data_IF_800660061893
#
_entry.id   IF_800660061893
#
_cell.length_a   1.000
_cell.length_b   1.000
_cell.length_c   1.000
_cell.angle_alpha   90.00
_cell.angle_beta   90.00
_cell.angle_gamma   90.00
#
_symmetry.space_group_name_H-M   'P 1'
#
loop_
_entity.id
_entity.type
_entity.pdbx_description
1 polymer ?
#
# COMPACT_ATOMS: atom_id res chain seq x y z
N UNK A 1 -6.62 -36.41 0.20
CA UNK A 1 -6.32 -37.82 0.20
C UNK A 1 -5.42 -37.67 -1.12
N UNK A 2 -3.75 -37.98 -0.94
CA UNK A 2 -2.40 -38.19 -1.76
C UNK A 2 -3.23 -39.39 -2.56
N UNK A 3 -2.68 -39.24 -4.25
CA UNK A 3 -2.73 -40.50 -4.87
C UNK A 3 -1.17 -41.13 -4.86
N UNK A 4 -1.47 -42.42 -5.10
CA UNK A 4 -0.52 -43.56 -5.02
C UNK A 4 1.13 -42.60 -5.50
N UNK A 5 1.19 -42.06 -6.78
CA UNK A 5 2.27 -41.35 -7.43
C UNK A 5 2.66 -39.80 -6.81
N UNK A 6 1.94 -39.39 -6.02
CA UNK A 6 2.31 -38.45 -4.74
C UNK A 6 2.90 -38.75 -3.61
N UNK A 7 1.92 -39.90 -3.39
CA UNK A 7 2.87 -40.27 -1.92
C UNK A 7 4.44 -41.32 -2.38
N UNK A 8 4.47 -41.89 -3.97
CA UNK A 8 5.59 -42.05 -3.83
C UNK A 8 6.86 -41.06 -4.10
N UNK A 9 6.05 -40.07 -4.76
CA UNK A 9 7.03 -38.64 -5.04
C UNK A 9 7.74 -38.09 -3.04
N UNK A 10 6.47 -38.21 -2.02
CA UNK A 10 6.58 -37.45 -1.21
C UNK A 10 7.51 -38.40 -0.10
N UNK A 11 7.32 -39.87 -0.50
CA UNK A 11 8.50 -40.65 0.24
C UNK A 11 9.85 -40.67 0.13
N UNK A 12 10.26 -40.07 -1.38
CA UNK A 12 11.52 -40.16 -1.80
C UNK A 12 12.27 -38.90 -1.60
N UNK A 13 10.84 -38.05 -1.48
CA UNK A 13 12.04 -36.57 -1.24
C UNK A 13 11.92 -36.81 0.20
N UNK A 14 11.00 -37.10 1.14
CA UNK A 14 11.80 -37.90 2.32
C UNK A 14 12.82 -38.41 2.64
N UNK A 15 12.98 -39.79 2.10
CA UNK A 15 14.27 -39.70 2.52
C UNK A 15 15.39 -40.05 2.04
N UNK A 16 15.71 -39.25 0.75
CA UNK A 16 16.58 -38.74 0.26
C UNK A 16 17.18 -37.24 1.25
N UNK A 17 16.04 -36.86 1.46
CA UNK A 17 16.64 -35.21 2.42
C UNK A 17 17.23 -36.06 4.25
N UNK A 18 16.33 -37.08 4.58
CA UNK A 18 17.07 -37.67 5.58
C UNK A 18 18.70 -38.09 5.48
N UNK A 19 18.55 -39.08 4.66
CA UNK A 19 19.58 -39.44 4.19
C UNK A 19 20.79 -38.88 3.64
N UNK A 20 20.75 -37.38 2.75
CA UNK A 20 21.65 -36.61 2.43
C UNK A 20 21.61 -35.36 3.08
N UNK A 21 20.76 -34.91 4.09
CA UNK A 21 20.89 -33.56 4.15
C UNK A 21 20.48 -32.44 3.49
N UNK A 22 20.39 -32.96 2.46
CA UNK A 22 19.62 -32.04 1.66
C UNK A 22 18.59 -32.59 0.56
N UNK A 23 17.79 -31.87 -0.06
CA UNK A 23 16.68 -32.26 -0.85
C UNK A 23 17.24 -33.11 -2.22
N UNK A 24 16.01 -33.84 -3.14
CA UNK A 24 16.84 -34.23 -4.02
C UNK A 24 16.14 -32.84 -5.49
N UNK A 25 17.37 -32.90 -6.43
CA UNK A 25 16.69 -32.11 -7.33
C UNK A 25 15.41 -32.89 -8.22
N UNK A 26 14.92 -31.78 -9.45
CA UNK A 26 13.61 -32.55 -9.98
C UNK A 26 14.27 -33.66 -10.92
N UNK A 27 15.26 -33.35 -11.20
CA UNK A 27 15.99 -34.79 -12.22
C UNK A 27 16.78 -35.99 -11.37
N UNK A 28 16.55 -35.97 -9.91
CA UNK A 28 16.92 -37.57 -9.29
C UNK A 28 15.47 -37.78 -9.20
N UNK A 29 14.33 -36.94 -9.03
CA UNK A 29 13.14 -37.51 -8.67
C UNK A 29 12.66 -38.48 -10.09
N UNK A 30 13.03 -37.19 -11.28
CA UNK A 30 12.58 -38.32 -12.27
C UNK A 30 13.51 -39.76 -12.61
N UNK A 31 14.40 -39.70 -12.77
CA UNK A 31 15.18 -40.73 -12.79
C UNK A 31 14.93 -41.65 -11.65
N UNK A 32 14.67 -41.53 -10.35
CA UNK A 32 14.39 -42.73 -9.24
C UNK A 32 12.48 -43.62 -10.03
N UNK A 33 11.85 -42.01 -9.84
CA UNK A 33 10.88 -42.58 -10.44
C UNK A 33 10.31 -43.03 -11.44
N UNK A 34 11.40 -42.84 -12.74
CA UNK A 34 11.18 -43.67 -14.08
C UNK A 34 10.12 -42.51 -14.92
N UNK A 35 10.07 -41.49 -14.76
CA UNK A 35 9.08 -40.49 -15.48
C UNK A 35 9.77 -40.22 -16.08
N UNK A 36 9.10 -40.06 -17.42
CA UNK A 36 9.61 -39.57 -18.60
C UNK A 36 9.61 -38.09 -18.60
N UNK A 37 8.88 -37.14 -17.87
CA UNK A 37 9.60 -36.16 -17.88
C UNK A 37 10.03 -35.25 -16.75
N UNK A 38 10.46 -34.51 -16.26
CA UNK A 38 10.69 -32.88 -15.54
C UNK A 38 9.51 -32.48 -14.96
N UNK A 39 8.51 -32.06 -16.29
CA UNK A 39 7.34 -31.33 -15.84
C UNK A 39 6.22 -32.57 -14.98
N UNK A 40 6.40 -33.70 -15.22
CA UNK A 40 5.18 -34.31 -14.63
C UNK A 40 5.48 -34.42 -13.05
N UNK A 41 7.23 -34.32 -12.89
CA UNK A 41 7.29 -34.00 -11.20
C UNK A 41 7.34 -32.71 -10.92
N UNK A 42 7.24 -31.87 -11.76
CA UNK A 42 6.61 -29.92 -11.33
C UNK A 42 5.11 -30.19 -11.10
N UNK A 43 3.93 -30.93 -11.93
CA UNK A 43 2.95 -31.32 -11.47
C UNK A 43 2.94 -31.80 -10.00
N UNK A 44 3.34 -33.30 -9.71
CA UNK A 44 3.36 -33.66 -8.15
C UNK A 44 3.47 -32.72 -7.29
N UNK A 45 5.32 -31.99 -7.23
CA UNK A 45 5.56 -31.26 -6.31
C UNK A 45 4.44 -29.92 -6.19
N UNK A 46 3.41 -29.27 -7.18
CA UNK A 46 2.73 -28.44 -7.17
C UNK A 46 1.56 -29.19 -6.26
N UNK A 47 0.88 -30.17 -6.38
CA UNK A 47 -0.22 -30.50 -5.96
C UNK A 47 0.18 -31.13 -4.27
N UNK A 48 1.59 -31.17 -4.12
CA UNK A 48 2.00 -31.75 -3.06
C UNK A 48 2.14 -30.01 -1.89
N UNK A 49 2.81 -29.34 -2.38
CA UNK A 49 2.92 -27.98 -1.96
C UNK A 49 1.36 -27.46 -1.49
N UNK A 50 0.68 -27.50 -2.61
CA UNK A 50 -0.75 -26.86 -2.41
C UNK A 50 -1.62 -28.05 -1.01
N UNK A 51 -1.20 -29.24 -0.85
CA UNK A 51 -1.65 -29.75 -0.16
C UNK A 51 -0.92 -29.70 1.27
N UNK A 52 -0.23 -28.97 1.67
CA UNK A 52 0.46 -29.03 2.58
C UNK A 52 1.56 -29.95 2.90
N UNK A 53 1.64 -30.59 2.18
CA UNK A 53 2.10 -31.95 2.19
C UNK A 53 4.21 -31.67 2.05
N UNK A 54 4.43 -30.30 1.43
CA UNK A 54 5.47 -29.85 0.89
C UNK A 54 5.76 -28.20 1.64
N UNK A 55 6.58 -27.88 2.41
CA UNK A 55 6.91 -26.54 2.87
C UNK A 55 7.47 -25.57 1.58
N UNK A 56 7.07 -24.14 1.32
CA UNK A 56 7.69 -23.72 0.95
C UNK A 56 8.96 -22.87 1.23
N UNK A 57 10.30 -23.51 0.75
CA UNK A 57 11.79 -22.98 1.26
C UNK A 57 12.12 -22.47 -0.42
N UNK A 58 12.53 -21.06 -0.11
CA UNK A 58 13.38 -20.22 -1.22
C UNK A 58 14.25 -21.17 -2.95
N UNK A 59 13.84 -20.07 -3.73
CA UNK A 59 14.61 -20.06 -4.81
C UNK A 59 16.46 -20.32 -4.62
N UNK A 60 16.79 -21.37 -3.90
CA UNK A 60 17.82 -22.00 -4.25
C UNK A 60 17.90 -23.42 -4.88
N UNK A 61 18.80 -23.51 -5.87
CA UNK A 61 18.86 -25.45 -6.41
C UNK A 61 19.32 -26.23 -5.06
N UNK A 62 17.93 -26.77 -4.68
CA UNK A 62 18.46 -27.95 -3.57
C UNK A 62 18.35 -27.74 -1.85
N UNK A 63 16.92 -26.59 -2.32
CA UNK A 63 15.73 -26.12 -0.69
C UNK A 63 14.63 -27.04 -0.57
N UNK A 64 14.50 -28.27 -0.30
CA UNK A 64 13.58 -29.03 0.50
C UNK A 64 13.46 -29.10 1.72
N UNK A 65 12.94 -28.23 2.79
CA UNK A 65 13.30 -28.99 4.42
C UNK A 65 11.74 -29.06 4.51
N UNK A 66 11.85 -30.96 5.14
CA UNK A 66 10.73 -31.33 5.84
C UNK A 66 10.57 -30.78 7.33
N UNK A 67 8.95 -29.75 7.09
CA UNK A 67 8.91 -28.94 8.23
C UNK A 67 8.20 -30.22 8.84
N UNK A 68 8.65 -30.40 10.13
CA UNK A 68 8.32 -31.13 11.41
C UNK A 68 6.77 -30.35 11.80
N UNK A 69 5.97 -31.83 11.84
CA UNK A 69 4.33 -31.17 11.84
C UNK A 69 3.91 -31.02 13.48
N UNK A 70 4.22 -29.34 13.29
CA UNK A 70 3.89 -28.84 14.55
C UNK A 70 2.26 -28.65 14.34
N UNK A 71 1.40 -29.72 15.43
CA UNK A 71 -0.07 -28.96 15.14
C UNK A 71 -0.48 -27.74 15.78
N UNK A 72 -1.11 -26.91 14.35
CA UNK A 72 -1.57 -25.89 14.19
C UNK A 72 -3.23 -25.53 14.92
N UNK A 73 -3.38 -24.72 15.54
CA UNK A 73 -4.58 -24.42 15.65
C UNK A 73 -5.21 -23.24 15.34
N UNK A 74 -6.25 -22.97 14.67
CA UNK A 74 -7.18 -22.09 13.94
C UNK A 74 -7.86 -20.97 14.98
N UNK A 75 -7.12 -19.73 15.33
CA UNK A 75 -7.72 -18.69 16.33
C UNK A 75 -8.23 -17.62 15.64
N UNK A 76 -9.76 -17.16 16.05
CA UNK A 76 -10.60 -16.41 15.41
C UNK A 76 -9.72 -14.65 15.14
N UNK A 77 -9.86 -14.35 14.20
CA UNK A 77 -9.72 -13.00 13.83
C UNK A 77 -10.43 -12.12 13.96
N UNK A 78 -10.88 -11.36 15.39
CA UNK A 78 -12.11 -10.81 15.94
C UNK A 78 -12.79 -9.31 15.24
N UNK A 79 -11.02 -8.68 14.25
CA UNK A 79 -11.09 -7.51 13.67
C UNK A 79 -9.88 -6.44 13.80
N UNK A 80 -9.73 -5.19 13.87
CA UNK A 80 -9.01 -4.12 14.23
C UNK A 80 -9.45 -3.35 15.48
N UNK A 81 -8.05 -3.08 16.21
CA UNK A 81 -7.95 -2.54 17.60
C UNK A 81 -6.97 -0.79 17.56
N UNK A 82 -8.07 -0.10 16.94
CA UNK A 82 -7.48 1.40 15.93
C UNK A 82 -7.36 2.19 17.61
N UNK A 83 -6.59 3.13 17.85
CA UNK A 83 -6.90 4.14 19.17
C UNK A 83 -8.28 4.44 18.94
N UNK A 84 -9.26 4.77 19.66
CA UNK A 84 -10.08 5.99 19.71
C UNK A 84 -11.89 5.59 18.81
N UNK A 85 -11.75 4.47 18.45
CA UNK A 85 -13.05 3.85 17.63
C UNK A 85 -13.04 2.71 18.63
N UNK A 86 -14.61 2.33 18.54
CA UNK A 86 -15.24 0.92 19.09
C UNK A 86 -14.83 -0.21 17.88
N UNK A 87 -14.41 -1.39 18.34
CA UNK A 87 -14.49 -2.49 17.49
C UNK A 87 -15.75 -2.27 17.10
N UNK A 88 -15.60 -2.51 15.33
CA UNK A 88 -16.94 -2.93 14.41
C UNK A 88 -16.67 -4.20 14.63
N UNK A 89 -17.79 -4.85 15.01
CA UNK A 89 -17.66 -6.07 15.16
C UNK A 89 -18.48 -6.56 13.30
N UNK A 90 -17.25 -6.56 12.41
CA UNK A 90 -17.35 -7.26 10.90
C UNK A 90 -17.04 -8.51 11.25
N UNK A 91 -18.22 -9.03 11.19
CA UNK A 91 -18.47 -11.34 11.15
C UNK A 91 -17.87 -11.33 9.73
N UNK A 92 -16.43 -11.31 9.59
CA UNK A 92 -15.96 -11.71 8.50
C UNK A 92 -15.23 -13.03 9.41
N UNK A 93 -15.47 -14.53 8.92
CA UNK A 93 -14.79 -15.71 9.50
C UNK A 93 -13.44 -15.85 9.47
N UNK A 94 -12.22 -14.97 9.74
CA UNK A 94 -11.06 -15.22 9.37
C UNK A 94 -10.83 -15.48 10.53
N UNK A 95 -9.26 -16.52 10.38
CA UNK A 95 -8.48 -17.17 11.28
C UNK A 95 -6.90 -17.29 10.94
N UNK A 96 -6.30 -16.90 12.17
CA UNK A 96 -5.08 -17.21 12.23
C UNK A 96 -4.60 -18.56 12.87
N UNK A 97 -3.88 -19.13 11.65
CA UNK A 97 -3.02 -20.36 12.18
C UNK A 97 -1.92 -20.35 13.21
N UNK A 98 -1.69 -20.71 14.14
CA UNK A 98 -0.76 -20.50 15.35
C UNK A 98 -0.33 -21.97 15.95
N UNK A 99 1.00 -22.25 16.37
CA UNK A 99 1.30 -23.42 16.70
C UNK A 99 1.05 -23.55 17.98
N UNK A 100 0.32 -24.87 18.23
CA UNK A 100 -0.31 -25.63 19.53
C UNK A 100 0.60 -25.13 20.60
N UNK A 101 1.79 -25.38 20.67
CA UNK A 101 2.95 -25.39 21.76
C UNK A 101 2.83 -24.35 22.08
N UNK A 102 2.94 -23.37 21.45
CA UNK A 102 3.13 -22.14 21.96
C UNK A 102 1.81 -20.84 22.82
N UNK A 103 0.23 -21.49 22.70
CA UNK A 103 -0.73 -21.64 23.50
C UNK A 103 -0.52 -22.37 24.94
N UNK A 104 -1.49 -21.49 25.31
CA UNK A 104 -1.29 -21.24 26.83
C UNK A 104 -2.41 -22.58 27.24
N UNK A 105 -2.27 -23.62 27.96
CA UNK A 105 -3.09 -25.08 28.21
C UNK A 105 -4.46 -24.56 28.34
N UNK A 106 -4.88 -23.92 28.36
CA UNK A 106 -6.65 -23.17 29.12
C UNK A 106 -6.53 -21.70 28.60
N UNK A 107 -8.17 -21.25 28.48
CA UNK A 107 -8.41 -19.03 27.79
C UNK A 107 -8.64 -19.71 26.64
N UNK A 108 -10.01 -19.09 26.05
CA UNK A 108 -10.38 -18.42 25.00
C UNK A 108 -9.70 -17.39 24.32
N UNK A 109 -9.35 -18.16 23.33
CA UNK A 109 -8.09 -17.01 22.65
C UNK A 109 -8.62 -16.34 21.47
N UNK A 110 -8.45 -14.81 21.52
CA UNK A 110 -8.61 -14.69 19.86
C UNK A 110 -7.94 -13.37 19.18
N UNK A 111 -7.34 -13.19 17.83
CA UNK A 111 -6.47 -12.29 17.41
C UNK A 111 -6.94 -10.75 17.15
N UNK A 112 -6.25 -9.99 16.96
CA UNK A 112 -6.83 -8.66 16.52
C UNK A 112 -6.07 -7.91 15.91
N UNK A 113 -5.85 -6.86 14.78
CA UNK A 113 -4.85 -6.05 14.14
C UNK A 113 -4.24 -5.09 14.57
N UNK A 114 -3.80 -4.92 15.10
CA UNK A 114 -3.39 -3.48 15.16
C UNK A 114 -3.42 -2.35 14.65
N UNK A 115 -3.84 -1.28 14.73
CA UNK A 115 -3.78 0.23 14.07
C UNK A 115 -3.10 1.46 14.96
N UNK A 116 -2.16 1.62 14.18
CA UNK A 116 -1.54 3.01 15.27
C UNK A 116 -0.52 2.62 15.78
N UNK A 117 0.45 3.58 16.40
CA UNK A 117 1.85 3.43 16.98
C UNK A 117 1.83 3.35 18.00
N UNK A 118 0.71 3.46 19.16
CA UNK A 118 0.79 3.98 20.45
C UNK A 118 1.62 2.53 21.29
N UNK A 119 2.12 1.56 21.06
CA UNK A 119 3.18 0.49 21.42
C UNK A 119 4.06 0.27 20.36
N UNK A 120 4.72 0.80 20.31
CA UNK A 120 6.16 0.77 19.25
C UNK A 120 7.05 0.45 20.19
N UNK A 121 6.98 0.60 21.24
CA UNK A 121 8.18 0.43 22.49
C UNK A 121 7.81 -0.49 23.07
N UNK A 122 6.93 -1.68 22.82
CA UNK A 122 6.40 -2.91 23.37
C UNK A 122 7.25 -3.71 22.21
N UNK A 123 7.48 -3.02 21.16
CA UNK A 123 7.43 -3.99 19.64
C UNK A 123 6.38 -4.33 19.15
N UNK A 124 5.75 -3.64 19.24
CA UNK A 124 3.34 -3.56 18.58
C UNK A 124 3.63 -2.43 17.58
N UNK A 125 3.80 -3.18 16.35
CA UNK A 125 3.92 -1.95 15.22
C UNK A 125 2.06 -1.99 14.33
N UNK A 126 2.48 -0.64 13.92
CA UNK A 126 0.59 -0.62 13.35
C UNK A 126 1.25 -2.12 12.28
N UNK A 127 -0.37 -2.84 11.97
CA UNK A 127 -0.88 -3.76 11.04
C UNK A 127 0.11 -5.08 11.94
N UNK A 128 0.63 -5.13 12.75
CA UNK A 128 0.96 -6.46 13.59
C UNK A 128 -0.43 -6.93 14.37
N UNK A 129 -0.11 -8.52 14.40
CA UNK A 129 -1.92 -9.09 15.21
C UNK A 129 -1.18 -9.81 15.90
N UNK A 130 -1.93 -8.93 17.15
CA UNK A 130 -2.09 -9.57 18.63
C UNK A 130 -2.48 -10.39 19.09
N UNK A 131 -2.16 -11.23 19.79
CA UNK A 131 -2.79 -12.96 20.02
C UNK A 131 -3.43 -12.45 21.84
N UNK A 132 -4.71 -12.45 21.96
CA UNK A 132 -5.03 -12.37 22.92
C UNK A 132 -5.92 -13.49 23.79
N UNK A 133 -5.64 -13.52 25.14
CA UNK A 133 -6.24 -14.54 26.20
C UNK A 133 -7.43 -13.34 26.57
N UNK A 134 -8.86 -14.04 26.35
CA UNK A 134 -10.19 -13.09 27.09
C UNK A 134 -9.96 -13.77 28.44
N UNK A 135 -9.86 -13.03 29.01
CA UNK A 135 -10.15 -12.70 30.48
C UNK A 135 -10.30 -11.18 30.99
N UNK A 136 -11.19 -10.59 32.22
CA UNK A 136 -11.57 -9.33 32.84
C UNK A 136 -11.21 -8.98 33.66
N UNK A 137 -9.83 -9.48 34.22
CA UNK A 137 -8.55 -8.96 34.85
C UNK A 137 -7.00 -9.22 34.38
N UNK A 138 -6.25 -7.98 34.76
CA UNK A 138 -4.91 -7.90 34.25
C UNK A 138 -3.75 -7.05 36.13
N UNK A 139 -2.40 -7.88 35.40
CA UNK A 139 -1.76 -7.26 36.56
C UNK A 139 -1.05 -5.71 36.23
N UNK A 140 -0.46 -5.44 37.19
CA UNK A 140 0.62 -3.97 36.59
C UNK A 140 1.38 -4.75 35.61
N UNK A 141 1.45 -3.82 34.50
CA UNK A 141 2.55 -3.94 33.51
C UNK A 141 1.88 -4.64 32.16
N UNK A 142 0.79 -5.47 32.27
CA UNK A 142 0.59 -6.03 31.42
C UNK A 142 -0.13 -5.41 30.27
N UNK A 143 0.12 -5.98 29.00
CA UNK A 143 -0.32 -5.08 27.75
C UNK A 143 -2.24 -5.47 27.80
N UNK A 144 -2.86 -5.02 27.44
CA UNK A 144 -4.48 -5.20 28.15
C UNK A 144 -5.35 -4.77 26.54
N UNK A 145 -6.25 -5.44 26.44
CA UNK A 145 -7.25 -4.98 25.12
C UNK A 145 -7.90 -4.25 26.41
N UNK A 146 -8.59 -3.43 26.23
CA UNK A 146 -9.51 -2.58 27.12
C UNK A 146 -10.47 -1.67 26.26
N UNK A 147 -11.72 -1.76 26.68
CA UNK A 147 -13.20 -1.15 26.94
C UNK A 147 -13.35 0.03 27.47
N UNK A 148 -13.15 1.11 26.84
CA UNK A 148 -13.81 2.60 27.90
C UNK A 148 -15.08 2.87 27.56
N UNK A 149 -15.83 3.33 28.55
CA UNK A 149 -17.10 3.75 28.81
C UNK A 149 -17.94 3.00 27.46
N UNK A 150 -17.62 1.73 27.73
CA UNK A 150 -18.10 0.87 26.36
C UNK A 150 -18.09 1.60 24.57
N UNK A 151 -17.39 2.46 24.78
CA UNK A 151 -17.17 2.59 23.28
C UNK A 151 -16.06 2.40 22.73
N UNK A 152 -15.01 2.80 23.25
CA UNK A 152 -13.51 3.08 23.10
C UNK A 152 -12.76 1.28 23.54
N UNK A 153 -12.27 1.09 22.26
CA UNK A 153 -11.50 0.07 22.40
C UNK A 153 -9.72 -0.16 22.36
N UNK A 154 -9.00 -0.12 23.26
CA UNK A 154 -7.96 0.45 23.20
C UNK A 154 -6.86 -1.07 23.85
N UNK A 155 -5.54 -0.83 22.99
CA UNK A 155 -4.40 -1.77 23.40
C UNK A 155 -3.28 -1.08 24.13
N UNK A 156 -3.10 -0.66 25.94
CA UNK A 156 -2.25 -0.06 26.12
C UNK A 156 -1.52 -1.20 27.14
N UNK A 157 -0.38 -0.27 28.20
CA UNK A 157 -0.21 -1.48 29.08
C UNK A 157 -1.15 -0.73 30.81
N UNK A 158 -1.41 -1.59 31.48
CA UNK A 158 -2.36 -1.49 32.26
C UNK A 158 -1.41 -1.23 33.45
N UNK A 159 -2.19 -0.31 34.71
CA UNK A 159 -1.98 -0.18 36.05
C UNK A 159 -2.70 0.01 36.68
N UNK A 160 -3.30 -0.24 37.48
CA UNK A 160 -4.00 0.08 38.59
C UNK A 160 -3.14 0.33 40.09
N UNK A 161 -2.82 2.12 40.27
CA UNK A 161 -3.09 2.61 40.93
C UNK A 161 -3.95 3.27 42.05
N UNK A 162 -3.45 3.99 43.11
CA UNK A 162 -4.21 4.14 44.18
C UNK A 162 -5.22 5.18 43.54
N UNK A 163 -6.44 5.39 43.45
CA UNK A 163 -7.46 6.09 43.42
C UNK A 163 -7.64 5.97 42.14
N UNK A 164 -7.20 5.37 40.74
CA UNK A 164 -7.29 5.11 39.23
C UNK A 164 -6.63 4.46 38.76
N UNK A 165 -6.93 3.88 36.90
CA UNK A 165 -6.47 2.88 36.46
C UNK A 165 -5.71 4.00 35.46
N UNK A 166 -4.39 3.55 35.52
CA UNK A 166 -3.66 4.15 34.19
C UNK A 166 -3.11 3.78 32.91
N UNK A 167 -3.99 3.48 31.72
CA UNK A 167 -3.63 2.86 30.44
C UNK A 167 -2.36 3.53 29.61
N UNK A 168 -1.31 3.40 30.04
CA UNK A 168 0.16 3.38 29.36
C UNK A 168 0.28 3.39 27.74
N UNK A 169 0.47 4.35 27.23
CA UNK A 169 1.06 4.09 25.80
C UNK A 169 2.40 3.64 25.80
N UNK A 170 2.90 2.57 25.14
CA UNK A 170 4.37 2.22 25.19
C UNK A 170 4.70 3.24 23.67
N UNK A 171 4.78 4.58 23.90
CA UNK A 171 4.76 5.42 22.86
C UNK A 171 5.55 6.88 23.67
N UNK A 172 6.82 7.31 23.81
CA UNK A 172 6.87 8.60 24.48
C UNK A 172 6.12 9.74 24.08
N UNK A 173 5.46 9.60 22.37
CA UNK A 173 4.44 10.85 21.94
C UNK A 173 2.87 10.87 22.42
N UNK A 174 2.99 9.83 23.14
CA UNK A 174 1.61 9.87 23.37
C UNK A 174 1.23 9.98 25.04
N UNK A 175 0.37 10.74 25.47
CA UNK A 175 0.05 10.96 26.86
C UNK A 175 -0.91 9.46 27.25
N UNK A 176 -0.74 9.11 29.14
CA UNK A 176 -1.22 8.12 29.28
C UNK A 176 -2.68 8.60 29.62
N UNK A 177 -3.57 7.13 29.26
CA UNK A 177 -5.39 7.62 29.45
C UNK A 177 -5.45 7.54 31.14
N UNK A 178 -5.98 8.38 31.93
CA UNK A 178 -6.47 7.99 33.39
C UNK A 178 -7.91 8.08 33.21
N UNK A 179 -8.01 6.86 33.87
CA UNK A 179 -9.40 5.87 34.37
C UNK A 179 -10.04 6.77 35.80
N UNK A 180 -10.58 7.61 35.81
CA UNK A 180 -10.99 7.73 37.37
C UNK A 180 -12.63 6.99 37.65
N UNK A 181 -12.72 7.74 38.98
CA UNK A 181 -14.25 6.50 39.21
C UNK A 181 -15.61 6.99 38.84
N UNK A 182 -15.48 7.77 37.63
CA UNK A 182 -16.20 8.62 37.06
C UNK A 182 -16.32 7.92 35.26
N UNK A 183 -14.86 7.12 34.75
CA UNK A 183 -15.40 6.48 34.09
C UNK A 183 -15.55 5.10 34.18
N UNK A 184 -16.13 4.41 33.42
CA UNK A 184 -16.13 3.05 33.07
C UNK A 184 -14.80 2.50 32.35
N UNK A 185 -14.65 0.90 32.58
CA UNK A 185 -13.28 0.53 32.36
C UNK A 185 -13.76 -1.08 31.99
N UNK A 186 -13.94 -1.85 31.19
CA UNK A 186 -14.12 -3.24 31.34
C UNK A 186 -12.10 -4.03 30.09
N UNK A 187 -11.32 -4.45 31.08
CA UNK A 187 -10.24 -5.46 30.30
C UNK A 187 -11.47 -6.68 29.82
N UNK A 188 -11.14 -6.89 28.36
CA UNK A 188 -11.39 -7.69 27.34
C UNK A 188 -10.57 -8.94 27.18
N UNK A 189 -9.23 -8.79 27.44
CA UNK A 189 -8.01 -9.45 27.61
C UNK A 189 -6.83 -9.15 27.43
N UNK A 190 -5.49 -10.43 28.19
CA UNK A 190 -4.55 -9.69 27.50
C UNK A 190 -3.20 -10.26 26.64
N UNK A 191 -2.67 -9.71 26.16
CA UNK A 191 -1.49 -10.09 25.19
C UNK A 191 -0.77 -10.87 25.23
N UNK A 192 -0.45 -12.00 24.81
CA UNK A 192 -0.02 -13.01 25.13
C UNK A 192 0.97 -13.47 23.96
N UNK A 193 0.72 -13.19 22.69
CA UNK A 193 1.60 -13.05 21.84
C UNK A 193 1.73 -11.75 20.64
N UNK A 194 2.39 -11.90 19.92
CA UNK A 194 2.94 -10.62 18.64
C UNK A 194 3.02 -11.29 17.48
N UNK A 195 2.12 -11.23 16.46
CA UNK A 195 2.49 -12.11 15.51
C UNK A 195 3.01 -10.70 14.63
N UNK A 196 4.24 -10.76 14.09
CA UNK A 196 4.77 -9.66 13.24
C UNK A 196 3.77 -9.40 12.02
N UNK A 197 3.07 -8.52 11.18
CA UNK A 197 3.15 -8.14 10.20
C UNK A 197 4.39 -8.72 9.19
N UNK A 198 4.25 -9.93 8.40
CA UNK A 198 5.61 -10.18 7.63
C UNK A 198 5.82 -9.55 6.70
N UNK A 199 4.69 -8.54 5.76
CA UNK A 199 4.66 -7.98 4.96
C UNK A 199 5.42 -6.79 4.61
N UNK A 200 5.81 -6.45 5.87
CA UNK A 200 6.63 -4.76 6.33
C UNK A 200 8.37 -5.61 6.01
N UNK A 201 8.47 -6.36 6.86
CA UNK A 201 10.15 -7.03 7.20
C UNK A 201 9.98 -7.74 6.17
N UNK A 202 9.62 -8.53 5.44
CA UNK A 202 9.26 -8.79 3.87
C UNK A 202 9.50 -7.93 2.93
N UNK A 203 9.14 -6.79 2.94
CA UNK A 203 9.51 -5.65 1.68
C UNK A 203 10.79 -5.40 1.80
N UNK A 204 11.00 -4.80 3.22
CA UNK A 204 12.40 -4.15 3.54
C UNK A 204 13.49 -5.12 3.59
N UNK A 205 13.56 -6.70 3.66
CA UNK A 205 14.24 -7.95 3.65
C UNK A 205 14.76 -8.04 2.20
N UNK A 206 13.23 -8.10 1.15
CA UNK A 206 13.32 -8.56 -0.01
C UNK A 206 13.89 -7.37 -1.02
N UNK A 207 13.74 -6.23 -0.56
CA UNK A 207 14.76 -5.00 -0.80
C UNK A 207 16.16 -5.25 -0.74
N UNK A 208 16.30 -5.36 0.27
CA UNK A 208 17.75 -5.79 0.83
C UNK A 208 18.77 -6.90 0.62
N UNK A 209 18.27 -7.75 -0.45
CA UNK A 209 19.31 -8.84 -0.72
C UNK A 209 19.14 -9.59 -2.16
N UNK A 210 18.02 -8.45 -3.26
CA UNK A 210 19.03 -8.66 -4.10
C UNK A 210 19.40 -7.31 -4.99
N UNK A 211 20.67 -6.78 -4.97
CA UNK A 211 20.59 -5.53 -5.74
C UNK A 211 20.52 -6.08 -7.14
N UNK A 212 19.64 -5.26 -7.68
CA UNK A 212 18.59 -5.02 -8.24
C UNK A 212 19.79 -4.09 -9.48
N UNK A 213 20.22 -5.13 -10.88
CA UNK A 213 21.10 -4.40 -11.67
C UNK A 213 20.62 -3.91 -12.31
N UNK A 214 20.90 -2.37 -12.16
CA UNK A 214 20.54 -1.07 -12.99
C UNK A 214 21.02 -1.33 -14.45
N UNK A 215 20.13 -1.37 -15.13
CA UNK A 215 20.67 -1.24 -16.56
C UNK A 215 21.43 0.02 -17.03
N UNK A 216 22.63 -0.63 -18.05
CA UNK A 216 23.31 0.55 -18.34
C UNK A 216 23.45 1.60 -19.25
N UNK A 217 22.17 1.42 -20.05
CA UNK A 217 21.18 1.80 -21.22
C UNK A 217 20.12 1.70 -20.92
N UNK A 218 18.79 2.62 -21.42
CA UNK A 218 17.37 2.82 -21.43
C UNK A 218 17.00 2.44 -22.49
N UNK A 219 16.23 1.49 -22.20
CA UNK A 219 15.29 0.56 -22.98
C UNK A 219 14.03 1.64 -23.60
N UNK A 220 15.33 2.51 -24.53
CA UNK A 220 14.05 3.83 -25.48
C UNK A 220 13.29 2.85 -26.38
N UNK A 221 12.45 3.68 -26.64
CA UNK A 221 11.89 3.37 -27.52
C UNK A 221 10.16 1.94 -28.02
N UNK A 222 10.50 1.23 -26.67
CA UNK A 222 9.85 -0.03 -26.34
C UNK A 222 9.03 -0.05 -25.27
N UNK A 223 7.99 -0.68 -25.41
CA UNK A 223 7.33 -1.45 -24.60
C UNK A 223 7.69 -2.07 -23.49
N UNK A 224 8.02 -2.67 -22.28
CA UNK A 224 8.58 -3.11 -21.69
C UNK A 224 7.32 -3.94 -21.12
N UNK A 225 7.10 -5.50 -21.38
CA UNK A 225 6.28 -6.34 -20.68
C UNK A 225 6.93 -7.03 -19.42
N UNK A 226 6.44 -6.18 -17.97
CA UNK A 226 6.75 -6.63 -17.11
C UNK A 226 5.74 -5.89 -15.47
N UNK A 227 6.11 -6.21 -14.48
CA UNK A 227 5.60 -5.54 -13.42
C UNK A 227 6.38 -3.71 -13.40
N UNK A 228 5.64 -3.29 -13.40
CA UNK A 228 5.82 -1.55 -13.05
C UNK A 228 6.97 -1.08 -12.02
N UNK A 229 7.19 -1.80 -11.10
CA UNK A 229 7.18 -1.33 -9.45
C UNK A 229 9.18 -1.81 -9.99
N UNK A 230 8.89 -3.66 -10.46
CA UNK A 230 10.36 -3.92 -10.55
C UNK A 230 11.02 -3.82 -11.94
N UNK A 231 10.41 -3.25 -13.24
CA UNK A 231 10.85 -2.46 -14.15
C UNK A 231 11.09 -1.41 -14.05
N UNK A 232 10.50 -0.39 -12.79
CA UNK A 232 11.72 0.50 -12.42
C UNK A 232 12.28 0.79 -11.67
N UNK A 233 13.05 0.24 -10.62
CA UNK A 233 14.14 -0.22 -10.26
C UNK A 233 14.79 -0.72 -11.04
N UNK A 234 15.39 -1.17 -12.18
CA UNK A 234 16.05 -1.27 -13.02
C UNK A 234 16.19 -0.31 -13.51
N UNK A 235 15.96 0.92 -13.81
CA UNK A 235 16.14 1.87 -14.47
C UNK A 235 17.16 2.91 -13.54
N UNK A 236 18.33 3.41 -13.91
CA UNK A 236 19.12 4.67 -13.55
C UNK A 236 18.49 5.35 -13.04
N UNK A 237 19.18 6.07 -12.11
CA UNK A 237 18.93 7.10 -11.16
C UNK A 237 19.09 8.53 -12.23
N UNK A 238 18.30 9.53 -11.98
CA UNK A 238 17.96 10.48 -12.65
C UNK A 238 18.35 10.47 -14.46
N UNK A 239 17.53 9.68 -14.52
CA UNK A 239 17.75 8.93 -16.29
C UNK A 239 16.29 9.65 -17.07
N UNK A 240 15.16 9.80 -16.51
CA UNK A 240 14.08 10.28 -17.01
C UNK A 240 13.80 11.96 -16.73
N UNK A 241 13.55 12.50 -17.92
CA UNK A 241 13.08 14.19 -17.80
C UNK A 241 11.55 13.86 -17.66
N UNK A 242 10.91 13.23 -18.17
CA UNK A 242 9.48 13.14 -17.57
C UNK A 242 8.84 11.51 -17.49
N UNK A 243 8.08 11.67 -16.77
CA UNK A 243 7.52 10.45 -15.90
C UNK A 243 6.16 10.60 -15.69
N UNK A 244 5.00 9.98 -16.58
CA UNK A 244 3.63 9.70 -16.68
C UNK A 244 3.01 8.72 -16.12
N UNK A 245 1.97 8.77 -15.53
CA UNK A 245 1.69 8.13 -14.71
C UNK A 245 0.11 8.16 -14.97
N UNK A 246 -0.35 6.83 -15.37
CA UNK A 246 -1.81 6.93 -15.16
C UNK A 246 -2.04 5.44 -14.16
N UNK A 247 -2.63 4.87 -12.92
CA UNK A 247 -2.51 4.18 -12.49
C UNK A 247 -4.13 3.14 -12.10
N UNK A 248 -3.87 2.40 -11.63
CA UNK A 248 -5.52 2.20 -11.71
C UNK A 248 -6.21 2.73 -10.36
N UNK A 249 -7.25 3.94 -10.17
CA UNK A 249 -7.78 4.52 -9.27
C UNK A 249 -8.72 3.75 -8.07
N UNK A 250 -8.31 2.72 -8.22
CA UNK A 250 -8.89 1.56 -6.88
C UNK A 250 -10.62 2.10 -7.03
N UNK A 251 -11.30 2.07 -8.05
CA UNK A 251 -12.56 2.46 -8.24
C UNK A 251 -13.68 1.15 -8.67
N UNK A 252 -12.60 0.01 -8.04
CA UNK A 252 -13.52 -1.25 -8.21
C UNK A 252 -13.97 -1.88 -9.25
N UNK A 253 -13.41 -1.35 -10.64
CA UNK A 253 -13.04 -1.81 -11.61
C UNK A 253 -12.17 -2.84 -11.86
N UNK A 254 -12.60 -4.04 -12.18
CA UNK A 254 -11.82 -5.45 -11.88
C UNK A 254 -11.26 -5.14 -13.89
N UNK A 255 -9.86 -5.24 -14.11
CA UNK A 255 -9.02 -5.31 -15.25
C UNK A 255 -9.08 -7.29 -15.55
N UNK A 256 -9.59 -7.97 -15.08
CA UNK A 256 -9.33 -9.38 -15.04
C UNK A 256 -8.09 -9.96 -14.44
N UNK A 257 -7.76 -9.05 -13.54
CA UNK A 257 -6.72 -9.33 -12.60
C UNK A 257 -6.83 -10.01 -11.37
N UNK A 258 -8.28 -9.38 -10.63
CA UNK A 258 -8.54 -9.94 -9.31
C UNK A 258 -7.76 -8.79 -8.15
N UNK A 259 -7.04 -7.52 -8.56
CA UNK A 259 -5.97 -7.10 -7.48
C UNK A 259 -6.24 -5.47 -7.77
N UNK A 260 -6.97 -5.23 -8.54
CA UNK A 260 -7.50 -3.80 -8.44
C UNK A 260 -8.10 -3.37 -7.73
N UNK A 261 -9.02 -3.78 -6.72
CA UNK A 261 -9.65 -3.79 -5.71
C UNK A 261 -8.71 -3.72 -4.35
N UNK A 262 -8.53 -2.90 -3.57
CA UNK A 262 -7.70 -3.24 -2.50
C UNK A 262 -8.31 -2.35 -1.40
N UNK A 263 -7.77 -2.22 0.02
CA UNK A 263 -8.49 -1.20 0.82
C UNK A 263 -7.34 0.13 0.97
N UNK A 264 -8.32 1.00 1.02
CA UNK A 264 -7.34 2.69 0.77
C UNK A 264 -6.04 2.54 1.29
N UNK A 265 -5.50 2.12 2.37
CA UNK A 265 -4.08 2.22 2.69
C UNK A 265 -2.83 1.54 2.02
N UNK A 266 -3.77 0.21 1.86
CA UNK A 266 -2.91 -0.76 1.04
C UNK A 266 -2.85 -0.48 -0.32
N UNK A 267 -3.71 0.04 -0.88
CA UNK A 267 -3.80 0.69 -2.29
C UNK A 267 -2.40 2.18 -2.16
N UNK A 268 -2.41 2.89 -0.83
CA UNK A 268 -1.62 4.02 -0.87
C UNK A 268 -0.37 4.27 -0.88
N UNK A 269 -0.23 2.60 0.07
CA UNK A 269 1.10 2.20 0.12
C UNK A 269 1.85 1.78 -0.85
N UNK A 270 0.85 0.91 -1.67
CA UNK A 270 1.07 0.23 -2.83
C UNK A 270 1.91 1.75 -4.19
N UNK A 271 0.60 2.87 -3.85
CA UNK A 271 1.62 4.21 -4.99
C UNK A 271 2.73 4.39 -4.01
N UNK A 272 2.99 4.48 -2.75
CA UNK A 272 4.14 5.08 -2.41
C UNK A 272 5.16 4.41 -3.08
N UNK A 273 4.88 2.93 -3.11
CA UNK A 273 6.54 2.15 -3.84
C UNK A 273 6.69 3.27 -5.60
N UNK A 274 5.80 3.04 -5.98
CA UNK A 274 6.10 3.46 -7.91
C UNK A 274 6.15 4.85 -7.45
N UNK A 275 6.21 6.04 -6.74
CA UNK A 275 6.21 7.15 -6.87
C UNK A 275 7.55 7.41 -6.27
N UNK A 276 8.18 6.87 -4.95
CA UNK A 276 9.30 6.95 -4.82
C UNK A 276 10.46 6.79 -6.08
N UNK A 277 10.20 5.19 -6.86
CA UNK A 277 11.10 4.78 -7.38
C UNK A 277 10.89 5.79 -9.01
N UNK A 278 9.81 6.44 -8.94
CA UNK A 278 9.18 7.24 -10.29
C UNK A 278 10.23 9.07 -9.95
N UNK A 279 10.19 9.43 -8.52
CA UNK A 279 10.72 10.59 -8.00
C UNK A 279 12.66 9.95 -7.91
N UNK A 280 12.81 8.95 -8.13
CA UNK A 280 14.55 8.58 -7.94
C UNK A 280 14.67 8.41 -9.78
N UNK A 281 13.93 7.78 -10.61
CA UNK A 281 14.38 7.64 -11.89
C UNK A 281 14.43 9.26 -12.26
N UNK A 282 13.72 10.25 -11.95
CA UNK A 282 13.00 11.85 -12.47
C UNK A 282 14.74 12.29 -12.44
N UNK A 283 14.96 13.44 -13.28
CA UNK A 283 16.00 13.87 -13.34
C UNK A 283 15.92 15.48 -12.42
N UNK A 284 16.63 16.36 -12.01
CA UNK A 284 16.29 17.35 -11.22
C UNK A 284 15.53 18.50 -11.70
N UNK A 285 15.81 18.62 -12.76
CA UNK A 285 14.82 19.57 -13.39
C UNK A 285 12.99 18.55 -14.39
N UNK A 286 13.07 17.63 -13.87
CA UNK A 286 12.34 16.50 -14.87
C UNK A 286 11.00 16.86 -13.66
N UNK A 287 9.59 16.07 -14.55
CA UNK A 287 8.20 16.77 -14.20
C UNK A 287 7.61 15.33 -14.16
N UNK A 288 6.92 15.02 -13.32
CA UNK A 288 6.28 13.91 -13.15
C UNK A 288 4.61 14.47 -13.22
N UNK A 289 3.93 13.68 -14.48
CA UNK A 289 2.31 13.66 -14.17
C UNK A 289 1.44 12.80 -13.58
N UNK A 290 0.61 12.73 -12.26
CA UNK A 290 -0.15 11.20 -11.78
C UNK A 290 -0.88 11.80 -12.40
N UNK A 291 -2.17 10.62 -12.63
CA UNK A 291 -3.72 10.92 -12.89
C UNK A 291 -4.62 10.09 -12.46
N UNK A 292 -5.83 10.73 -11.61
CA UNK A 292 -6.39 10.21 -11.14
C UNK A 292 -7.70 10.75 -10.65
N UNK A 293 -8.68 10.16 -9.91
CA UNK A 293 -9.70 10.89 -9.47
C UNK A 293 -9.46 11.69 -8.50
N UNK A 294 -10.25 12.95 -8.04
CA UNK A 294 -9.78 13.92 -7.24
C UNK A 294 -9.75 13.70 -5.80
N UNK A 295 -10.65 12.72 -5.51
CA UNK A 295 -10.61 11.95 -3.94
C UNK A 295 -9.76 11.06 -3.76
N UNK A 296 -8.86 10.23 -4.76
CA UNK A 296 -7.57 9.22 -4.68
C UNK A 296 -6.98 9.89 -4.59
N UNK A 297 -6.74 10.97 -5.76
CA UNK A 297 -5.11 12.21 -5.62
C UNK A 297 -4.93 12.95 -4.42
N UNK A 298 -5.89 13.13 -3.26
CA UNK A 298 -6.19 13.42 -2.21
C UNK A 298 -5.32 13.35 -1.59
N UNK A 299 -5.48 11.42 -1.36
CA UNK A 299 -4.84 11.36 -0.70
C UNK A 299 -3.34 10.73 -1.05
N UNK A 300 -2.94 10.72 -1.94
CA UNK A 300 -1.18 10.31 -3.02
C UNK A 300 -1.21 11.42 -2.54
N UNK A 301 -1.56 13.27 -2.66
CA UNK A 301 -0.74 14.33 -2.72
C UNK A 301 0.06 14.47 -1.39
N UNK A 302 -0.64 13.73 -0.53
CA UNK A 302 0.39 14.20 1.11
C UNK A 302 1.47 13.51 1.23
N UNK A 303 1.37 12.03 0.28
CA UNK A 303 2.85 11.34 0.18
C UNK A 303 3.57 11.22 -1.05
N UNK A 304 3.31 12.56 -1.85
CA UNK A 304 4.58 12.90 -2.35
C UNK A 304 5.67 13.79 -1.68
N UNK A 305 6.80 13.82 -1.87
CA UNK A 305 7.51 14.83 -0.77
C UNK A 305 8.25 15.55 -1.53
N UNK A 306 7.67 16.01 -3.17
CA UNK A 306 8.72 16.99 -3.85
C UNK A 306 7.32 18.40 -4.12
N UNK A 307 7.89 19.03 -4.80
CA UNK A 307 6.64 20.35 -4.97
C UNK A 307 5.61 19.28 -6.19
N UNK A 308 4.45 20.09 -5.86
CA UNK A 308 3.49 19.55 -6.93
C UNK A 308 2.28 20.88 -6.92
N UNK A 309 1.81 20.86 -7.75
CA UNK A 309 0.56 21.45 -8.47
C UNK A 309 -0.58 20.88 -8.91
N UNK A 310 -1.80 21.11 -8.24
CA UNK A 310 -3.15 20.05 -8.88
C UNK A 310 -3.60 20.78 -10.44
N UNK A 311 -3.70 19.86 -11.24
CA UNK A 311 -3.96 20.46 -12.74
C UNK A 311 -5.48 19.77 -12.28
N UNK A 312 -6.14 20.22 -13.33
CA UNK A 312 -8.17 19.72 -13.44
C UNK A 312 -7.82 19.63 -14.91
N UNK A 313 -8.13 18.29 -15.15
CA UNK A 313 -8.35 17.57 -16.49
C UNK A 313 -10.03 17.67 -16.86
N UNK A 314 -10.41 19.14 -17.34
CA UNK A 314 -12.31 19.22 -17.71
C UNK A 314 -12.40 18.40 -18.64
N UNK A 315 -13.92 17.73 -18.97
CA UNK A 315 -14.21 17.19 -20.15
C UNK A 315 -15.47 18.19 -20.32
N UNK A 316 -15.48 18.81 -21.40
CA UNK A 316 -16.60 20.17 -22.15
C UNK A 316 -18.01 19.36 -22.56
N UNK A 317 -18.08 17.93 -22.55
CA UNK A 317 -19.06 17.15 -23.43
C UNK A 317 -19.12 15.99 -22.80
N UNK A 318 -19.06 15.56 -21.41
CA UNK A 318 -18.62 13.87 -20.61
C UNK A 318 -20.35 13.74 -20.17
N UNK A 319 -20.85 12.74 -20.21
CA UNK A 319 -22.33 12.05 -19.99
C UNK A 319 -21.46 11.30 -18.69
N UNK A 320 -22.07 11.40 -17.75
CA UNK A 320 -22.48 10.72 -16.24
C UNK A 320 -23.44 10.35 -16.32
N UNK A 321 -22.94 8.60 -15.50
CA UNK A 321 -23.76 7.49 -15.20
C UNK A 321 -24.77 7.86 -13.77
N UNK A 322 -24.77 9.02 -13.10
CA UNK A 322 -25.48 9.17 -11.76
C UNK A 322 -26.53 10.36 -11.67
N UNK A 323 -27.64 10.38 -11.47
CA UNK A 323 -28.30 11.39 -11.93
C UNK A 323 -28.81 11.65 -9.98
N UNK A 324 -28.33 10.89 -9.20
CA UNK A 324 -28.34 11.33 -7.82
C UNK A 324 -27.51 12.34 -6.86
N UNK A 325 -26.68 12.91 -7.41
CA UNK A 325 -25.58 13.86 -6.94
C UNK A 325 -24.89 14.48 -7.95
N UNK A 326 -24.08 15.60 -7.16
CA UNK A 326 -23.19 16.17 -8.41
C UNK A 326 -22.41 15.49 -9.08
N UNK A 327 -22.70 15.69 -10.17
CA UNK A 327 -21.83 15.35 -11.44
C UNK A 327 -20.53 15.60 -11.97
N UNK A 328 -19.79 14.40 -12.22
CA UNK A 328 -18.08 14.13 -12.33
C UNK A 328 -17.92 14.98 -13.85
N UNK A 329 -17.79 16.33 -13.63
CA UNK A 329 -16.96 16.73 -15.06
C UNK A 329 -15.47 17.05 -14.98
N UNK A 330 -14.63 16.36 -14.87
CA UNK A 330 -13.39 16.50 -14.64
C UNK A 330 -12.58 15.12 -13.69
N UNK A 331 -11.30 14.82 -14.10
CA UNK A 331 -10.47 14.08 -13.39
C UNK A 331 -9.17 15.13 -13.13
N UNK A 332 -7.98 14.41 -11.64
CA UNK A 332 -7.61 15.57 -11.66
C UNK A 332 -5.88 14.40 -11.98
N UNK A 333 -4.62 15.62 -12.17
CA UNK A 333 -3.53 15.36 -12.24
C UNK A 333 -2.81 16.12 -11.26
N UNK A 334 -1.57 15.36 -10.61
CA UNK A 334 -0.52 15.42 -9.85
C UNK A 334 0.41 16.03 -10.94
N UNK A 335 1.23 17.35 -10.97
CA UNK A 335 1.93 17.58 -11.84
C UNK A 335 2.94 18.07 -10.11
N UNK A 336 4.31 17.32 -10.52
CA UNK A 336 5.33 17.36 -9.35
C UNK A 336 6.48 17.13 -10.08
N UNK A 337 7.25 17.98 -9.55
CA UNK A 337 8.79 17.84 -9.61
C UNK A 337 9.69 18.34 -8.39
N UNK A 338 11.46 18.15 -8.62
CA UNK A 338 12.44 18.15 -7.83
C UNK A 338 12.18 19.77 -7.29
N UNK A 339 13.38 20.39 -8.62
CA UNK A 339 13.92 21.68 -8.39
C UNK A 339 13.02 22.58 -9.55
N UNK A 340 13.51 23.26 -10.60
CA UNK A 340 12.95 23.81 -11.54
C UNK A 340 12.60 23.07 -12.61
N UNK A 341 11.81 22.96 -12.77
CA UNK A 341 10.88 22.14 -13.87
C UNK A 341 11.20 23.20 -15.22
N UNK A 342 11.35 21.86 -16.30
CA UNK A 342 11.43 22.61 -17.71
C UNK A 342 9.97 22.69 -17.99
N UNK A 343 9.66 23.75 -18.38
CA UNK A 343 8.30 24.59 -19.07
C UNK A 343 8.09 25.06 -20.55
N UNK A 344 7.85 24.52 -21.43
CA UNK A 344 7.92 25.15 -22.67
C UNK A 344 6.56 25.96 -22.82
N UNK A 345 6.19 26.92 -22.26
CA UNK A 345 5.19 27.58 -22.05
C UNK A 345 4.03 27.65 -23.07
N UNK A 346 5.20 28.17 -24.11
CA UNK A 346 5.20 28.55 -25.56
C UNK A 346 4.11 27.66 -26.21
N UNK A 347 4.63 25.85 -26.38
CA UNK A 347 4.80 25.16 -27.10
C UNK A 347 2.92 24.75 -26.83
N UNK A 348 2.50 25.55 -25.51
CA UNK A 348 1.23 24.87 -24.83
C UNK A 348 0.13 25.44 -24.48
N UNK A 349 0.20 27.14 -25.63
CA UNK A 349 -0.32 28.35 -25.30
C UNK A 349 -1.90 27.93 -25.16
N UNK A 350 -2.86 28.22 -24.90
CA UNK A 350 -4.55 28.55 -25.15
C UNK A 350 -4.42 29.32 -26.14
N UNK A 351 -6.02 29.00 -26.95
CA UNK A 351 -6.33 30.47 -27.59
C UNK A 351 -7.15 31.32 -26.28
N UNK A 352 -7.11 32.79 -26.95
CA UNK A 352 -7.78 33.57 -26.49
C UNK A 352 -8.98 33.39 -26.06
N UNK A 353 -10.12 33.93 -25.01
CA UNK A 353 -11.52 34.38 -25.79
C UNK A 353 -11.15 35.53 -25.85
N UNK A 354 -12.88 36.00 -27.04
CA UNK A 354 -13.44 36.92 -27.35
C UNK A 354 -13.18 37.95 -26.59
N UNK A 355 -13.72 38.15 -25.91
CA UNK A 355 -14.31 38.54 -24.54
C UNK A 355 -12.74 39.30 -23.81
N UNK A 356 -11.43 38.25 -23.81
CA UNK A 356 -10.57 39.18 -23.43
C UNK A 356 -9.78 39.22 -24.37
N UNK A 357 -9.14 39.45 -25.56
CA UNK A 357 -8.95 40.45 -26.53
C UNK A 357 -9.33 41.52 -26.87
N UNK A 358 -10.88 41.70 -26.42
CA UNK A 358 -11.94 43.15 -26.49
C UNK A 358 -11.32 43.53 -24.66
N UNK A 359 -11.18 42.93 -24.48
CA UNK A 359 -11.33 43.58 -23.20
C UNK A 359 -9.70 43.93 -22.50
N UNK A 360 -8.89 43.49 -22.77
CA UNK A 360 -7.52 43.67 -22.25
C UNK A 360 -6.24 44.17 -23.12
N UNK A 361 -6.14 43.12 -24.37
CA UNK A 361 -5.45 43.49 -25.41
C UNK A 361 -4.86 45.28 -26.08
N UNK A 362 -3.82 45.08 -25.45
CA UNK A 362 -3.88 46.79 -26.03
C UNK A 362 -4.08 47.88 -24.91
N UNK A 363 -4.77 47.43 -24.14
CA UNK A 363 -5.08 48.56 -22.93
C UNK A 363 -4.15 48.77 -21.98
N UNK A 364 -4.43 50.20 -21.49
CA UNK A 364 -2.78 50.79 -20.58
C UNK A 364 -4.09 50.23 -18.94
N UNK A 365 -3.26 49.54 -18.25
CA UNK A 365 -3.73 49.76 -16.68
C UNK A 365 -2.89 50.11 -15.47
N UNK A 366 -3.54 50.75 -14.81
CA UNK A 366 -2.73 51.21 -13.82
C UNK A 366 -2.27 49.93 -12.78
N UNK A 367 -1.11 49.56 -12.39
CA UNK A 367 -0.83 48.71 -11.27
C UNK A 367 -1.62 49.04 -9.83
N UNK A 368 -2.05 48.21 -9.11
CA UNK A 368 -2.27 48.31 -8.31
C UNK A 368 -1.22 47.93 -6.90
N UNK A 369 -1.28 49.01 -6.11
CA UNK A 369 -0.33 48.71 -5.20
C UNK A 369 -0.51 47.47 -4.14
N UNK A 370 -0.04 46.76 -4.11
CA UNK A 370 0.06 45.74 -3.12
C UNK A 370 0.93 44.41 -2.95
N UNK A 371 0.62 43.77 -2.20
CA UNK A 371 1.56 42.69 -1.40
C UNK A 371 2.62 41.97 -2.64
N UNK A 372 2.63 42.16 -3.72
CA UNK A 372 3.33 41.77 -5.70
C UNK A 372 3.40 42.63 -6.14
N UNK A 373 3.29 44.03 -5.82
CA UNK A 373 3.58 45.05 -6.99
C UNK A 373 4.05 46.41 -5.81
N UNK A 374 5.17 46.91 -5.79
CA UNK A 374 5.35 48.23 -4.94
C UNK A 374 5.55 49.29 -6.18
N UNK A 375 5.63 49.42 -6.96
CA UNK A 375 5.61 50.20 -8.20
C UNK A 375 4.33 51.21 -8.94
N UNK A 376 3.28 50.94 -8.95
CA UNK A 376 2.18 50.95 -9.19
C UNK A 376 2.19 50.96 -10.96
N UNK A 377 3.34 50.97 -11.29
CA UNK A 377 3.15 50.93 -12.94
C UNK A 377 2.44 50.76 -14.04
N UNK A 378 2.22 51.65 -14.89
CA UNK A 378 1.36 51.05 -15.79
C UNK A 378 1.86 50.22 -17.24
N UNK A 379 1.05 49.35 -17.27
CA UNK A 379 1.06 48.48 -18.34
C UNK A 379 0.58 48.21 -19.42
N UNK A 380 0.76 47.81 -20.52
CA UNK A 380 -0.20 47.56 -21.64
C UNK A 380 0.35 46.23 -21.78
N UNK A 381 -0.90 45.73 -22.15
CA UNK A 381 -0.94 44.07 -22.37
C UNK A 381 -1.04 43.58 -23.70
N UNK A 382 0.24 43.43 -24.52
CA UNK A 382 0.51 43.16 -25.20
C UNK A 382 0.20 41.43 -25.59
N UNK A 383 -1.06 40.86 -26.68
CA UNK A 383 -1.45 39.76 -26.62
C UNK A 383 -0.25 39.08 -27.34
N UNK A 384 -0.48 37.70 -27.14
CA UNK A 384 0.98 36.46 -27.91
C UNK A 384 0.12 36.18 -28.95
N UNK A 385 1.28 36.03 -29.91
CA UNK A 385 0.36 35.44 -31.18
C UNK A 385 -0.03 34.16 -31.38
N UNK A 386 0.73 33.22 -30.38
CA UNK A 386 0.16 31.91 -30.44
C UNK A 386 -0.80 31.68 -28.89
N UNK A 387 -1.49 32.51 -28.49
CA UNK A 387 -2.36 32.63 -26.96
C UNK A 387 -2.18 33.14 -25.98
N UNK A 388 -2.85 32.59 -25.06
CA UNK A 388 -2.90 32.77 -23.04
C UNK A 388 -1.50 31.88 -23.03
N UNK A 389 -1.54 32.39 -21.76
CA UNK A 389 -0.53 31.46 -21.03
C UNK A 389 -1.82 30.40 -20.82
N UNK A 390 -0.91 28.83 -20.43
CA UNK A 390 -1.69 27.92 -20.35
C UNK A 390 -1.89 27.96 -19.11
N UNK A 391 -3.00 27.16 -18.49
CA UNK A 391 -4.08 27.07 -17.26
C UNK A 391 -3.45 26.01 -16.46
N UNK A 392 -4.14 25.90 -14.87
CA UNK A 392 -4.52 24.64 -14.36
C UNK A 392 -5.58 23.87 -14.50
N UNK A 393 -6.60 24.76 -15.59
CA UNK A 393 -8.11 23.88 -15.99
C UNK A 393 -7.80 23.91 -17.15
N UNK A 394 -7.40 22.06 -17.54
CA UNK A 394 -6.96 21.76 -19.25
C UNK A 394 -8.66 21.75 -19.57
N UNK A 395 -8.80 21.85 -20.66
CA UNK A 395 -10.32 21.69 -21.65
C UNK A 395 -9.80 21.09 -22.24
N UNK A 396 -10.92 19.76 -22.47
CA UNK A 396 -10.59 18.55 -23.63
C UNK A 396 -11.89 18.31 -23.67
N UNK A 397 -11.74 18.94 -25.63
CA UNK A 397 -12.98 18.25 -26.27
C UNK A 397 -13.10 16.38 -25.69
N UNK A 398 -14.37 16.11 -25.23
CA UNK A 398 -14.38 14.57 -25.03
C UNK A 398 -14.88 13.78 -26.32
N UNK A 399 -13.97 13.08 -27.23
CA UNK A 399 -14.46 12.53 -28.59
C UNK A 399 -15.34 11.80 -28.38
N UNK A 400 -15.47 10.98 -27.20
CA UNK A 400 -17.04 10.68 -27.18
C UNK A 400 -17.20 10.20 -25.80
N UNK A 401 -18.11 10.31 -24.69
CA UNK A 401 -18.45 9.79 -23.48
C UNK A 401 -17.99 8.28 -23.33
N UNK A 402 -17.29 7.95 -21.99
CA UNK A 402 -16.47 7.25 -21.88
C UNK A 402 -17.55 5.51 -21.84
N UNK A 403 -18.19 5.50 -22.68
CA UNK A 403 -18.88 4.80 -23.25
C UNK A 403 -17.43 3.87 -23.81
N UNK A 404 -16.90 3.49 -23.58
CA UNK A 404 -16.30 2.01 -23.82
C UNK A 404 -17.50 1.23 -24.41
N UNK A 405 -18.15 0.87 -25.54
CA UNK A 405 -18.73 -0.77 -25.63
C UNK A 405 -18.29 -1.68 -24.41
#
# INVERSE_FOLDING_TARGET
>A
MLTKRQKEVLDFVENYTTKKGYAPSFEEIRKRLKLASVSTIHFHISKLKEGGYLGKTENKARAISVTSREPMVKIPLLGVIAAGEPIEAIRQNEFIAFPKAKLPSNGNLYALRVVGSSMIDENINDGDVVLVKQQDVAENGERVVALIDNHETTLKKFYKERGHIRLQPANKTFEPIIIRKDRDIKIQGVVIDVIKNEEELQAEKIITTKEVRKERKLPLNQIILGDAIQELRKLPDESCDIVIIDPPYNIGKDFGNNIDKRELKEYVEWCKSWINESIRILKPNGTMFIYGFSEILAYLSVEIPIQKRWLIWHYTNKNVASLNFWQRSHEAIICAWKDKPVFNKDDVREPYTEGFLNGAAGKVRKGTLGRFSSSGLETVYKAHEGGALPRDVIKIPALAGGAGM
#
